data_IF_716794412183
#
_entry.id   IF_716794412183
#
_cell.length_a   1.000
_cell.length_b   1.000
_cell.length_c   1.000
_cell.angle_alpha   90.00
_cell.angle_beta   90.00
_cell.angle_gamma   90.00
#
_symmetry.space_group_name_H-M   'P 1'
#
loop_
_entity.id
_entity.type
_entity.pdbx_description
1 polymer ?
#
# COMPACT_ATOMS: atom_id res chain seq x y z
N UNK A 1 -14.92 8.70 -23.49
CA UNK A 1 -14.23 9.57 -22.72
C UNK A 1 -12.77 9.33 -22.47
N UNK A 2 -12.00 8.25 -22.60
CA UNK A 2 -10.70 8.67 -22.00
C UNK A 2 -9.93 7.14 -23.07
N UNK A 3 -10.87 6.29 -24.03
CA UNK A 3 -10.24 5.20 -24.89
C UNK A 3 -8.76 5.15 -25.65
N UNK A 4 -8.87 6.90 -25.84
CA UNK A 4 -7.31 6.91 -27.16
C UNK A 4 -5.86 6.90 -25.98
N UNK A 5 -6.13 7.16 -24.26
CA UNK A 5 -4.86 7.06 -23.36
C UNK A 5 -4.27 6.60 -23.49
N UNK A 6 -3.01 6.15 -23.13
CA UNK A 6 -1.89 5.00 -22.68
C UNK A 6 -2.82 4.47 -21.59
N UNK A 7 -2.68 3.28 -21.41
CA UNK A 7 -2.70 2.63 -19.77
C UNK A 7 -1.44 2.29 -19.39
N UNK A 8 -2.06 2.60 -18.42
CA UNK A 8 -0.07 2.82 -16.84
C UNK A 8 -0.31 0.59 -16.82
N UNK A 9 -1.33 -0.02 -17.33
CA UNK A 9 -0.73 -1.49 -16.46
C UNK A 9 0.28 -2.22 -16.53
N UNK A 10 1.29 -2.16 -18.07
CA UNK A 10 2.32 -2.01 -18.29
C UNK A 10 3.45 -1.85 -17.42
N UNK A 11 3.42 -0.40 -16.51
CA UNK A 11 4.11 0.63 -15.70
C UNK A 11 3.67 -0.41 -14.18
N UNK A 12 2.73 -0.43 -14.08
CA UNK A 12 2.59 -1.47 -12.89
C UNK A 12 2.83 -2.42 -12.95
N UNK A 13 2.71 -3.62 -14.27
CA UNK A 13 3.05 -5.06 -14.15
C UNK A 13 4.70 -4.86 -14.30
N UNK A 14 5.59 -3.94 -14.41
CA UNK A 14 6.39 -4.16 -14.84
C UNK A 14 7.69 -3.79 -13.77
N UNK A 15 6.70 -2.96 -13.04
CA UNK A 15 7.55 -2.49 -11.84
C UNK A 15 8.05 -3.05 -10.41
N UNK A 16 9.71 -3.54 -10.81
CA UNK A 16 10.42 -4.19 -9.50
C UNK A 16 10.91 -3.46 -8.18
N UNK A 17 10.00 -2.34 -8.03
CA UNK A 17 10.73 -1.30 -6.67
C UNK A 17 10.11 -1.97 -5.58
N UNK A 18 9.34 -3.11 -5.64
CA UNK A 18 9.22 -3.86 -4.75
C UNK A 18 10.10 -5.43 -4.24
N UNK A 19 11.13 -4.97 -4.86
CA UNK A 19 12.23 -6.17 -4.66
C UNK A 19 13.77 -5.42 -4.18
N UNK A 20 13.84 -6.07 -2.98
CA UNK A 20 15.08 -5.59 -2.34
C UNK A 20 16.34 -6.55 -2.87
N UNK A 21 17.48 -5.62 -2.82
CA UNK A 21 18.61 -6.03 -2.95
C UNK A 21 19.13 -7.49 -2.05
N UNK A 22 18.48 -7.79 -0.93
CA UNK A 22 18.62 -9.46 -0.45
C UNK A 22 18.22 -10.59 -0.68
N UNK A 23 17.34 -10.41 -1.61
CA UNK A 23 17.17 -11.36 -2.35
C UNK A 23 18.18 -11.75 -4.04
N UNK A 24 19.33 -11.02 -3.92
CA UNK A 24 20.49 -11.56 -4.64
C UNK A 24 21.11 -12.68 -3.58
N UNK A 25 21.14 -12.38 -2.35
CA UNK A 25 21.51 -13.46 -1.55
C UNK A 25 20.93 -15.01 -1.48
N UNK A 26 21.69 -15.94 -0.65
CA UNK A 26 20.75 -16.94 -0.26
C UNK A 26 19.73 -16.68 0.35
N UNK A 27 18.65 -17.69 0.68
CA UNK A 27 16.87 -16.85 1.75
C UNK A 27 17.55 -16.84 3.07
N UNK A 28 18.64 -17.91 3.15
CA UNK A 28 19.02 -17.65 4.70
C UNK A 28 19.33 -16.64 5.20
N UNK A 29 20.10 -16.03 4.60
CA UNK A 29 21.06 -14.67 4.50
C UNK A 29 20.08 -13.61 4.93
N UNK A 30 19.13 -13.71 3.64
CA UNK A 30 18.03 -12.55 3.97
C UNK A 30 17.18 -12.85 4.99
N UNK A 31 16.59 -13.64 5.61
CA UNK A 31 15.83 -14.11 6.29
C UNK A 31 16.89 -13.72 7.65
N UNK A 32 17.58 -13.80 7.98
CA UNK A 32 18.47 -13.57 9.17
C UNK A 32 18.64 -12.54 9.58
N UNK A 33 19.21 -11.58 8.48
CA UNK A 33 19.50 -10.47 8.36
C UNK A 33 17.65 -9.65 8.69
N UNK A 34 17.12 -9.59 8.18
CA UNK A 34 15.44 -9.48 8.26
C UNK A 34 14.93 -9.27 9.92
N UNK A 35 15.28 -11.05 10.26
CA UNK A 35 14.88 -11.09 11.60
C UNK A 35 15.42 -10.31 12.61
N UNK A 36 16.70 -10.06 12.46
CA UNK A 36 17.59 -9.59 13.04
C UNK A 36 17.47 -8.02 13.51
N UNK A 37 17.30 -7.29 12.05
CA UNK A 37 17.51 -5.60 11.78
C UNK A 37 16.11 -5.06 12.38
N UNK A 38 15.13 -6.06 12.04
CA UNK A 38 13.30 -5.37 12.46
C UNK A 38 13.25 -5.63 13.77
N UNK A 39 13.39 -6.46 14.36
CA UNK A 39 13.31 -6.53 15.73
C UNK A 39 13.23 -5.22 16.62
N UNK A 40 14.12 -4.66 16.23
CA UNK A 40 14.30 -3.31 17.40
C UNK A 40 14.01 -2.22 16.67
N UNK A 41 13.45 -2.35 15.33
CA UNK A 41 12.96 -1.17 14.75
C UNK A 41 11.23 -1.56 15.27
N UNK A 42 10.72 -2.53 15.60
CA UNK A 42 9.36 -2.76 15.95
C UNK A 42 9.49 -1.78 17.14
N UNK A 43 10.04 -2.33 17.82
CA UNK A 43 9.95 -2.42 19.55
C UNK A 43 10.38 -0.48 19.52
N UNK A 44 10.85 0.30 18.85
CA UNK A 44 10.81 1.48 18.24
C UNK A 44 9.38 2.34 18.05
N UNK A 45 8.79 1.48 17.42
CA UNK A 45 6.97 2.05 17.09
C UNK A 45 6.04 2.66 17.73
N UNK A 46 6.77 2.20 19.21
CA UNK A 46 5.70 2.70 20.25
C UNK A 46 5.58 3.77 20.79
N UNK A 47 4.50 4.51 21.39
CA UNK A 47 4.40 5.81 21.10
C UNK A 47 4.93 6.88 22.31
N UNK A 48 5.89 5.86 23.06
CA UNK A 48 6.84 5.90 24.40
C UNK A 48 8.23 6.15 24.31
N UNK A 49 8.15 5.88 23.21
CA UNK A 49 9.76 5.40 22.76
C UNK A 49 10.24 6.79 21.89
N UNK A 50 11.52 7.53 22.60
CA UNK A 50 11.99 8.38 22.12
C UNK A 50 13.70 8.70 21.37
N UNK A 51 13.81 7.68 21.35
CA UNK A 51 14.88 7.22 20.34
C UNK A 51 14.82 6.76 18.93
N UNK A 52 16.00 7.17 18.27
CA UNK A 52 15.42 6.91 16.74
C UNK A 52 17.48 5.99 16.63
N UNK A 53 17.33 4.87 16.29
CA UNK A 53 18.50 4.67 15.96
C UNK A 53 18.80 5.41 14.31
N UNK A 54 18.14 5.45 13.68
CA UNK A 54 18.49 5.51 11.74
C UNK A 54 19.05 7.24 11.92
N UNK A 55 19.90 7.63 11.86
CA UNK A 55 20.16 8.99 11.84
C UNK A 55 20.20 10.10 9.97
N UNK A 56 21.03 8.85 9.28
CA UNK A 56 21.03 9.13 8.43
C UNK A 56 20.28 8.50 7.06
N UNK A 57 20.45 9.43 5.58
CA UNK A 57 19.42 9.28 4.47
C UNK A 57 20.46 7.49 3.81
N UNK A 58 21.37 7.29 4.10
CA UNK A 58 22.22 5.28 3.41
C UNK A 58 21.32 4.73 4.88
N UNK A 59 21.34 5.10 5.93
CA UNK A 59 21.03 3.70 7.27
C UNK A 59 19.75 4.11 6.83
N UNK A 60 18.73 4.97 6.86
CA UNK A 60 17.28 4.69 6.39
C UNK A 60 16.87 4.05 5.27
N UNK A 61 17.84 3.88 4.11
CA UNK A 61 17.61 3.56 2.40
C UNK A 61 18.16 1.99 2.53
N UNK A 62 19.21 1.39 3.31
CA UNK A 62 19.71 0.54 3.65
C UNK A 62 18.65 -0.69 5.11
N UNK A 63 18.06 0.01 5.56
CA UNK A 63 17.25 -0.52 6.46
C UNK A 63 15.85 -0.40 5.66
N UNK A 64 15.62 -0.01 4.68
CA UNK A 64 14.56 -0.07 3.60
C UNK A 64 14.20 -1.03 3.31
N UNK A 65 16.20 -1.54 2.52
CA UNK A 65 15.79 -2.73 1.89
C UNK A 65 15.58 -4.18 2.60
N UNK A 66 15.75 -3.95 3.67
CA UNK A 66 15.87 -5.17 4.72
C UNK A 66 13.94 -5.14 5.31
N UNK A 67 13.64 -3.97 4.97
CA UNK A 67 11.98 -3.69 5.18
C UNK A 67 11.32 -4.24 4.35
N UNK A 68 11.85 -4.30 3.61
CA UNK A 68 11.21 -4.77 1.67
C UNK A 68 11.52 -6.15 1.68
N UNK A 69 12.53 -6.77 2.04
CA UNK A 69 13.03 -8.40 1.72
C UNK A 69 11.84 -8.91 2.95
N UNK A 70 11.97 -8.16 4.33
CA UNK A 70 11.04 -8.69 5.43
C UNK A 70 9.83 -8.87 4.91
N UNK A 71 9.09 -8.10 4.23
CA UNK A 71 7.69 -8.15 3.89
C UNK A 71 7.53 -9.21 3.00
N UNK A 72 8.21 -10.00 2.28
CA UNK A 72 8.26 -11.07 1.46
C UNK A 72 8.04 -12.32 2.33
N UNK A 73 8.86 -12.82 3.23
CA UNK A 73 8.96 -13.79 4.31
C UNK A 73 7.66 -14.20 4.99
N UNK A 74 7.84 -15.88 5.07
CA UNK A 74 6.65 -16.44 5.34
C UNK A 74 6.00 -15.96 6.50
N UNK A 75 4.48 -15.67 6.56
CA UNK A 75 3.27 -14.99 7.79
C UNK A 75 3.26 -15.48 9.18
N UNK A 76 4.10 -16.83 9.35
CA UNK A 76 4.54 -17.35 10.62
C UNK A 76 5.17 -16.93 11.46
N UNK A 77 5.80 -15.97 11.65
CA UNK A 77 6.66 -14.94 12.41
C UNK A 77 5.94 -13.79 12.46
N UNK A 78 6.70 -13.34 13.14
CA UNK A 78 6.63 -11.64 13.75
C UNK A 78 7.03 -10.37 12.73
N UNK A 79 8.26 -10.84 11.90
CA UNK A 79 9.18 -10.25 10.83
C UNK A 79 8.39 -9.25 10.23
N UNK A 80 6.98 -10.17 8.99
CA UNK A 80 6.47 -9.10 8.52
C UNK A 80 5.22 -8.01 9.37
N UNK A 81 4.88 -8.23 10.46
CA UNK A 81 4.39 -7.38 11.20
C UNK A 81 4.85 -6.73 11.77
N UNK A 82 6.28 -6.51 12.43
CA UNK A 82 6.96 -5.50 12.24
C UNK A 82 7.49 -4.62 11.23
N UNK A 83 8.06 -5.46 10.39
CA UNK A 83 7.88 -4.28 8.64
C UNK A 83 6.81 -3.70 8.84
N UNK A 84 5.35 -3.87 8.63
CA UNK A 84 4.05 -3.42 8.36
C UNK A 84 3.96 -2.13 9.38
N UNK A 85 4.43 -3.02 10.63
CA UNK A 85 4.43 -1.62 11.59
C UNK A 85 5.12 -1.00 11.48
N UNK A 86 6.27 -0.88 11.43
CA UNK A 86 7.26 0.58 10.78
C UNK A 86 7.20 1.38 9.80
N UNK A 87 6.57 0.67 8.87
CA UNK A 87 6.43 1.40 7.63
C UNK A 87 5.48 2.19 7.77
N UNK A 88 4.03 1.74 8.46
CA UNK A 88 2.25 2.35 8.37
C UNK A 88 2.79 3.48 9.90
N UNK A 89 4.16 3.53 10.76
CA UNK A 89 4.36 4.18 10.83
C UNK A 89 4.72 5.82 10.51
N UNK A 90 5.91 5.38 9.62
CA UNK A 90 6.39 5.91 9.05
C UNK A 90 6.03 6.85 8.00
N UNK A 91 5.21 6.45 7.40
CA UNK A 91 4.26 7.01 6.34
C UNK A 91 3.36 7.95 6.79
N UNK A 92 3.19 8.11 8.32
CA UNK A 92 2.27 8.77 9.22
C UNK A 92 2.84 10.23 9.21
N UNK A 93 4.32 10.13 8.50
CA UNK A 93 5.08 11.52 8.58
C UNK A 93 4.36 12.73 7.57
N UNK A 94 3.87 12.22 7.02
CA UNK A 94 2.95 12.95 6.46
C UNK A 94 1.58 13.77 6.32
N UNK A 95 1.00 13.03 7.76
CA UNK A 95 -0.49 13.51 8.64
C UNK A 95 0.50 14.33 9.81
N UNK A 96 1.51 13.31 10.72
CA UNK A 96 1.50 14.17 12.16
C UNK A 96 3.08 13.51 12.19
N UNK A 97 3.87 14.13 12.33
CA UNK A 97 5.23 13.69 12.09
C UNK A 97 5.83 13.61 13.82
N UNK A 98 6.36 12.47 14.21
CA UNK A 98 7.05 12.45 15.32
C UNK A 98 8.82 12.41 15.64
N UNK A 99 8.82 12.89 17.04
CA UNK A 99 10.40 12.65 16.81
C UNK A 99 11.03 11.32 16.94
N UNK A 100 10.17 10.14 17.16
CA UNK A 100 10.62 8.77 17.18
C UNK A 100 10.72 8.60 15.47
N UNK A 101 10.67 8.99 14.71
CA UNK A 101 10.99 8.98 13.22
C UNK A 101 12.31 9.31 12.89
N UNK A 102 12.64 8.88 11.60
CA UNK A 102 13.89 8.74 11.15
C UNK A 102 13.91 10.20 10.71
N UNK A 103 14.96 11.56 11.25
CA UNK A 103 15.29 12.39 10.56
C UNK A 103 14.96 12.41 8.88
N UNK A 104 15.68 11.47 8.02
CA UNK A 104 15.74 11.54 6.79
C UNK A 104 14.18 11.83 6.22
N UNK A 105 12.83 10.58 6.88
CA UNK A 105 11.72 10.58 6.57
C UNK A 105 11.10 11.48 6.93
N UNK A 106 11.26 12.41 8.05
CA UNK A 106 10.66 13.72 8.60
C UNK A 106 10.65 14.64 7.17
N UNK A 107 12.06 14.80 6.95
CA UNK A 107 12.86 16.18 5.86
C UNK A 107 12.14 15.64 4.39
N UNK A 108 12.01 14.08 4.14
CA UNK A 108 11.76 13.93 2.73
C UNK A 108 10.38 13.13 2.93
N UNK A 109 9.35 13.64 3.38
CA UNK A 109 7.94 12.29 3.67
C UNK A 109 7.28 11.93 2.63
N UNK A 110 7.14 12.59 1.39
CA UNK A 110 6.92 12.53 0.09
C UNK A 110 7.51 11.10 -0.36
N UNK A 111 8.93 11.45 -0.68
CA UNK A 111 9.98 10.50 -1.07
C UNK A 111 9.48 9.26 -0.94
N UNK A 112 9.82 9.46 0.65
CA UNK A 112 9.95 7.78 1.49
C UNK A 112 8.36 7.11 1.85
N UNK A 113 7.34 7.84 1.74
CA UNK A 113 6.12 7.24 1.35
C UNK A 113 6.04 6.45 0.26
N UNK A 114 6.44 7.20 -0.97
CA UNK A 114 6.11 6.77 -2.43
C UNK A 114 6.95 5.71 -2.81
N UNK A 115 7.90 4.93 -1.71
CA UNK A 115 8.97 3.64 -1.78
C UNK A 115 7.95 2.83 -0.46
N UNK A 116 7.71 3.48 0.52
CA UNK A 116 6.32 2.66 1.40
C UNK A 116 5.85 1.89 0.73
N UNK A 117 4.50 2.51 -0.37
CA UNK A 117 3.95 2.00 -0.85
C UNK A 117 4.21 1.23 -2.32
N UNK A 118 5.33 1.23 -2.95
CA UNK A 118 5.85 0.04 -3.81
C UNK A 118 5.93 -1.16 -2.58
N UNK A 119 7.02 -0.81 -1.48
CA UNK A 119 7.15 -1.86 -0.74
C UNK A 119 5.92 -2.61 -0.03
N UNK A 120 5.18 -2.00 0.48
CA UNK A 120 3.91 -3.31 1.28
C UNK A 120 3.08 -3.74 0.17
N UNK A 121 3.05 -3.94 -1.03
CA UNK A 121 2.58 -3.94 -1.93
C UNK A 121 2.57 -5.52 -1.51
N UNK A 122 3.96 -5.63 -1.45
CA UNK A 122 4.40 -7.55 -1.10
C UNK A 122 3.39 -7.94 0.33
N UNK A 123 2.82 -7.16 0.73
CA UNK A 123 1.71 -7.62 1.68
C UNK A 123 0.82 -8.72 1.20
N UNK A 124 0.35 -7.60 0.17
CA UNK A 124 -0.72 -7.94 -0.70
C UNK A 124 -0.46 -9.25 -1.96
N UNK A 125 0.72 -10.00 -1.91
CA UNK A 125 0.60 -10.92 -3.02
C UNK A 125 0.40 -12.42 -2.33
N UNK A 126 -0.26 -12.95 -2.92
CA UNK A 126 -0.59 -14.81 -2.41
C UNK A 126 0.28 -15.19 -1.79
N UNK A 127 -0.06 -15.93 -1.26
CA UNK A 127 1.10 -16.98 -0.48
C UNK A 127 0.99 -18.16 -0.33
N UNK A 128 1.21 -19.39 -1.40
CA UNK A 128 1.33 -20.76 -1.19
C UNK A 128 0.76 -21.13 -0.10
N UNK A 129 -0.50 -21.73 0.55
CA UNK A 129 -0.37 -22.46 2.10
C UNK A 129 -0.86 -21.74 3.02
N UNK A 130 -0.82 -20.35 2.74
CA UNK A 130 -1.35 -19.31 4.11
C UNK A 130 -2.28 -18.68 4.41
N UNK A 131 -3.49 -19.26 3.92
CA UNK A 131 -4.98 -18.52 3.86
C UNK A 131 -5.18 -17.82 5.80
N UNK A 132 -3.99 -17.48 6.24
CA UNK A 132 -4.33 -17.29 7.74
C UNK A 132 -4.78 -15.83 7.86
N UNK A 133 -5.65 -16.09 9.29
CA UNK A 133 -6.15 -14.67 9.33
C UNK A 133 -5.34 -13.89 9.75
N UNK A 134 -4.06 -14.03 10.11
CA UNK A 134 -3.07 -12.90 10.07
C UNK A 134 -2.63 -12.40 9.06
N UNK A 135 -2.59 -12.98 7.56
CA UNK A 135 -2.74 -12.34 5.92
C UNK A 135 -3.37 -11.38 6.23
N UNK A 136 -4.77 -11.36 6.56
CA UNK A 136 -6.31 -10.40 6.28
C UNK A 136 -6.38 -9.70 7.36
N UNK A 137 -5.65 -9.52 8.22
CA UNK A 137 -5.03 -8.80 9.40
C UNK A 137 -3.94 -7.66 8.76
N UNK A 138 -3.08 -8.08 8.70
CA UNK A 138 -2.30 -7.19 7.81
C UNK A 138 -2.36 -6.75 6.68
N UNK A 139 -2.71 -7.16 5.66
CA UNK A 139 -3.63 -6.63 4.57
C UNK A 139 -4.83 -5.21 5.06
N UNK A 140 -5.69 -5.95 5.76
CA UNK A 140 -6.69 -4.52 6.54
C UNK A 140 -5.72 -3.53 7.54
N UNK A 141 -5.08 -3.84 8.21
CA UNK A 141 -3.84 -2.61 8.73
C UNK A 141 -3.28 -2.06 7.57
N UNK A 142 -2.62 -2.59 6.72
CA UNK A 142 -1.89 -1.62 5.44
C UNK A 142 -3.20 -0.33 5.04
N UNK A 143 -4.19 -1.55 4.44
CA UNK A 143 -5.36 -0.62 4.28
C UNK A 143 -6.19 0.89 4.84
N UNK A 144 -5.63 0.42 5.86
CA UNK A 144 -6.53 0.87 7.09
C UNK A 144 -5.56 2.54 7.23
N UNK A 145 -3.96 2.17 7.18
CA UNK A 145 -3.26 3.52 7.26
C UNK A 145 -3.17 4.21 6.01
N UNK A 146 -3.28 3.81 5.06
CA UNK A 146 -3.08 4.13 3.87
C UNK A 146 -4.90 5.00 3.33
N UNK A 147 -5.80 4.55 3.98
CA UNK A 147 -7.30 5.33 3.99
C UNK A 147 -6.86 6.33 4.99
N UNK A 148 -6.12 6.04 5.90
CA UNK A 148 -5.81 7.65 7.26
C UNK A 148 -4.96 8.42 6.54
N UNK A 149 -3.94 8.47 5.89
CA UNK A 149 -3.17 8.79 4.83
C UNK A 149 -3.71 10.01 4.22
N UNK A 150 -4.56 9.29 3.24
CA UNK A 150 -5.42 9.75 2.55
C UNK A 150 -6.06 10.71 2.79
N UNK A 151 -7.03 10.90 3.64
CA UNK A 151 -7.90 11.41 4.52
C UNK A 151 -6.85 12.96 5.32
N UNK A 152 -5.94 12.65 5.38
CA UNK A 152 -5.76 13.45 7.37
C UNK A 152 -4.17 14.17 6.52
N UNK A 153 -3.65 13.70 5.52
CA UNK A 153 -2.33 14.12 5.37
C UNK A 153 -2.99 15.54 4.60
N UNK A 154 -1.82 16.57 4.75
CA UNK A 154 -2.38 18.51 3.84
C UNK A 154 -0.99 18.29 3.59
N UNK A 155 0.51 17.35 3.29
CA UNK A 155 1.38 17.65 2.60
C UNK A 155 1.83 16.63 1.26
N UNK A 156 1.04 15.70 0.94
CA UNK A 156 0.85 14.88 -0.32
C UNK A 156 1.10 15.95 -1.39
N UNK A 157 2.30 15.71 -2.14
CA UNK A 157 1.95 16.28 -3.67
C UNK A 157 1.88 15.04 -4.60
N UNK A 158 1.48 15.77 -5.65
CA UNK A 158 0.52 15.32 -6.62
C UNK A 158 1.36 13.63 -7.27
N UNK A 159 2.77 13.51 -7.22
CA UNK A 159 3.22 12.31 -7.40
C UNK A 159 2.96 10.73 -6.42
N UNK A 160 3.15 11.66 -5.26
CA UNK A 160 2.43 10.50 -4.09
C UNK A 160 0.95 10.55 -4.02
N UNK A 161 0.28 10.98 -4.73
CA UNK A 161 -1.19 10.69 -4.91
C UNK A 161 -1.11 9.89 -6.10
N UNK A 162 -0.33 9.88 -7.12
CA UNK A 162 -0.77 9.31 -8.16
C UNK A 162 -0.14 7.72 -7.82
N UNK A 163 1.36 7.66 -7.15
CA UNK A 163 1.74 6.28 -6.80
C UNK A 163 1.15 5.50 -5.39
N UNK A 164 0.16 6.33 -4.99
CA UNK A 164 -0.93 5.67 -3.92
C UNK A 164 -2.18 5.02 -5.04
N UNK A 165 -2.57 5.67 -5.86
CA UNK A 165 -3.80 5.28 -6.67
C UNK A 165 -3.18 4.16 -7.53
N UNK A 166 -1.56 4.20 -8.00
CA UNK A 166 -1.11 3.64 -8.46
C UNK A 166 -1.23 1.69 -7.69
N UNK A 167 -0.22 2.00 -6.49
CA UNK A 167 -0.68 1.37 -5.29
C UNK A 167 -1.45 0.61 -4.94
N UNK A 168 -3.06 1.35 -5.18
CA UNK A 168 -4.26 0.65 -4.45
C UNK A 168 -4.66 -0.06 -5.81
N UNK A 169 -4.65 0.34 -6.77
CA UNK A 169 -4.96 -0.80 -8.24
C UNK A 169 -3.94 -1.88 -8.62
N UNK A 170 -2.65 -1.91 -8.43
CA UNK A 170 -2.04 -2.65 -8.22
C UNK A 170 -2.12 -4.17 -7.31
N UNK A 171 -3.20 -3.43 -5.83
CA UNK A 171 -3.14 -4.68 -4.94
C UNK A 171 -4.65 -5.38 -5.42
N UNK A 172 -5.58 -4.45 -6.05
CA UNK A 172 -6.51 -5.17 -6.17
C UNK A 172 -6.66 -5.61 -7.59
N UNK A 173 -5.66 -5.72 -8.70
CA UNK A 173 -5.37 -6.32 -9.59
C UNK A 173 -4.82 -7.27 -9.35
N UNK A 174 -3.78 -7.94 -8.56
CA UNK A 174 -3.35 -9.18 -7.43
C UNK A 174 -4.41 -9.80 -6.93
N UNK A 175 -5.23 -9.10 -6.32
CA UNK A 175 -6.38 -9.95 -5.68
C UNK A 175 -7.51 -10.52 -6.31
N UNK A 176 -7.87 -9.44 -7.08
CA UNK A 176 -9.11 -10.00 -7.40
C UNK A 176 -9.33 -9.87 -9.25
N UNK A 177 -8.35 -10.17 -9.94
CA UNK A 177 -8.31 -10.19 -11.69
C UNK A 177 -7.78 -11.87 -11.23
N UNK A 178 -8.80 -12.18 -12.68
CA UNK A 178 -8.31 -13.46 -12.75
C UNK A 178 -7.19 -14.01 -13.73
N UNK A 179 -6.58 -15.35 -13.36
CA UNK A 179 -7.02 -16.29 -12.31
C UNK A 179 -6.71 -16.03 -11.01
N UNK A 180 -7.73 -15.85 -10.03
CA UNK A 180 -8.18 -15.33 -8.62
C UNK A 180 -7.40 -16.39 -7.98
N UNK A 181 -5.79 -16.10 -7.67
CA UNK A 181 -5.40 -16.81 -6.30
C UNK A 181 -5.45 -16.17 -5.16
N UNK A 182 -5.47 -17.51 -4.39
CA UNK A 182 -5.64 -17.18 -2.98
C UNK A 182 -7.63 -16.46 -2.99
N UNK A 183 -8.08 -17.36 -3.37
CA UNK A 183 -9.70 -17.02 -3.45
C UNK A 183 -10.14 -16.71 -1.99
N UNK A 184 -9.36 -17.51 -0.82
CA UNK A 184 -10.40 -16.76 0.41
C UNK A 184 -9.78 -15.68 1.23
N UNK A 185 -8.72 -15.46 0.64
CA UNK A 185 -8.56 -13.49 1.03
C UNK A 185 -8.93 -12.48 0.12
N UNK A 186 -9.11 -12.61 -0.99
CA UNK A 186 -9.51 -12.29 -2.22
C UNK A 186 -11.12 -11.89 -1.39
N UNK A 187 -12.24 -12.81 -1.19
CA UNK A 187 -13.33 -12.39 -0.62
C UNK A 187 -13.21 -11.76 0.44
N UNK A 188 -12.64 -12.15 1.11
CA UNK A 188 -12.88 -11.24 3.04
C UNK A 188 -11.86 -9.71 2.46
N UNK A 189 -10.85 -9.41 1.65
CA UNK A 189 -10.75 -8.15 1.21
C UNK A 189 -11.54 -7.17 0.32
N UNK A 190 -12.29 -7.88 -0.51
CA UNK A 190 -12.93 -7.47 -1.74
C UNK A 190 -13.46 -6.18 -1.06
N UNK A 191 -14.28 -6.11 -0.16
CA UNK A 191 -15.24 -5.17 0.49
C UNK A 191 -14.43 -4.00 0.35
N UNK A 192 -13.30 -4.38 1.51
CA UNK A 192 -12.42 -2.87 1.76
C UNK A 192 -11.58 -2.42 1.06
N UNK A 193 -11.00 -3.55 -0.03
CA UNK A 193 -9.71 -3.16 -1.03
C UNK A 193 -11.14 -1.66 -1.71
N UNK A 194 -11.94 -2.40 -2.35
CA UNK A 194 -12.68 -1.64 -3.15
C UNK A 194 -13.21 -0.36 -2.07
N UNK A 195 -14.11 -0.50 -1.40
CA UNK A 195 -14.25 0.85 -0.12
C UNK A 195 -12.76 1.90 -0.45
N UNK A 196 -11.86 1.13 0.03
CA UNK A 196 -10.48 2.39 0.36
C UNK A 196 -10.04 2.62 -1.36
N UNK A 197 -10.18 1.87 -2.23
CA UNK A 197 -10.06 2.91 -3.36
C UNK A 197 -10.65 3.53 -3.97
N UNK A 198 -12.58 3.39 -4.13
CA UNK A 198 -13.02 3.97 -4.68
C UNK A 198 -13.05 5.59 -3.35
N UNK A 199 -12.83 5.77 -2.31
CA UNK A 199 -12.92 6.66 -1.72
C UNK A 199 -11.08 7.71 -1.51
N UNK A 200 -9.97 6.88 -1.68
CA UNK A 200 -9.27 7.39 -2.32
C UNK A 200 -8.88 8.16 -3.41
N UNK A 201 -9.52 7.75 -4.02
CA UNK A 201 -9.48 8.38 -5.69
C UNK A 201 -10.62 9.49 -5.84
N UNK A 202 -11.36 9.41 -5.03
CA UNK A 202 -12.69 10.44 -4.67
C UNK A 202 -11.92 11.39 -4.37
N UNK A 203 -10.79 11.66 -3.12
CA UNK A 203 -9.93 12.16 -2.54
C UNK A 203 -9.37 12.87 -3.26
N UNK A 204 -8.29 12.03 -4.38
CA UNK A 204 -7.95 12.06 -5.22
C UNK A 204 -7.89 13.48 -6.54
N UNK A 205 -9.36 13.23 -6.74
CA UNK A 205 -9.89 14.26 -7.89
C UNK A 205 -9.95 15.65 -7.16
N UNK A 206 -10.88 15.50 -5.49
CA UNK A 206 -10.83 17.18 -4.91
C UNK A 206 -9.11 18.00 -4.67
N UNK A 207 -8.17 16.83 -4.85
CA UNK A 207 -6.89 17.34 -4.41
C UNK A 207 -5.98 17.79 -5.43
N UNK A 208 -5.45 16.72 -6.70
CA UNK A 208 -4.90 17.09 -7.51
C UNK A 208 -5.48 16.08 -9.20
N UNK A 209 -6.51 16.30 -9.09
CA UNK A 209 -7.27 15.56 -10.05
C UNK A 209 -6.08 14.45 -11.28
N UNK A 210 -6.72 13.47 -10.96
CA UNK A 210 -6.44 12.50 -11.75
C UNK A 210 -6.07 12.52 -13.20
N UNK A 211 -4.86 12.16 -13.65
CA UNK A 211 -4.24 12.83 -15.62
C UNK A 211 -5.38 10.96 -15.95
N UNK A 212 -5.75 11.41 -17.35
CA UNK A 212 -6.55 10.18 -18.10
C UNK A 212 -6.15 9.62 -18.29
N UNK A 213 -4.40 8.93 -18.34
CA UNK A 213 -3.93 7.54 -17.96
C UNK A 213 -4.30 7.04 -16.92
N UNK A 214 -4.44 7.26 -15.78
CA UNK A 214 -5.64 6.62 -14.34
C UNK A 214 -6.03 6.24 -14.72
N UNK A 215 -7.36 7.34 -15.16
CA UNK A 215 -8.68 6.75 -15.30
C UNK A 215 -8.60 5.37 -16.03
N UNK A 216 -8.17 6.00 -17.49
CA UNK A 216 -8.23 4.40 -18.44
C UNK A 216 -7.77 3.45 -17.79
N UNK A 217 -6.31 3.54 -16.72
CA UNK A 217 -6.23 2.13 -16.52
C UNK A 217 -7.11 1.80 -15.29
N UNK A 218 -7.87 2.65 -14.50
CA UNK A 218 -8.71 1.72 -13.35
C UNK A 218 -10.08 1.69 -14.25
N UNK A 219 -10.61 1.75 -15.76
CA UNK A 219 -11.40 1.29 -15.83
C UNK A 219 -11.99 -0.02 -16.50
N UNK A 220 -10.62 -0.16 -16.58
CA UNK A 220 -9.58 -1.65 -17.74
C UNK A 220 -9.69 -2.43 -16.41
N UNK A 221 -8.79 -2.33 -15.88
CA UNK A 221 -8.72 -2.95 -14.32
C UNK A 221 -10.05 -3.36 -13.64
N UNK A 222 -10.68 -2.69 -13.09
CA UNK A 222 -12.11 -2.36 -12.91
C UNK A 222 -13.41 -3.73 -13.58
N UNK A 223 -13.09 -3.39 -14.93
CA UNK A 223 -13.64 -3.98 -15.92
C UNK A 223 -13.46 -5.95 -15.47
N UNK A 224 -12.17 -6.05 -14.92
CA UNK A 224 -11.44 -7.52 -14.94
C UNK A 224 -12.34 -7.89 -13.52
N UNK A 225 -12.53 -7.44 -12.94
CA UNK A 225 -12.83 -7.32 -11.63
C UNK A 225 -14.01 -7.84 -11.32
N UNK A 226 -15.06 -7.24 -12.01
CA UNK A 226 -16.43 -7.16 -12.06
C UNK A 226 -17.08 -8.30 -11.48
N UNK A 227 -16.74 -9.77 -11.88
CA UNK A 227 -17.28 -10.82 -11.26
C UNK A 227 -17.15 -11.13 -10.07
N UNK A 228 -16.18 -10.17 -8.92
CA UNK A 228 -16.68 -10.10 -7.40
C UNK A 228 -17.74 -9.07 -7.07
N UNK A 229 -18.84 -9.90 -6.72
CA UNK A 229 -20.31 -8.83 -5.90
C UNK A 229 -19.29 -7.36 -5.75
N UNK A 230 -18.59 -7.17 -4.13
CA UNK A 230 -18.37 -6.28 -3.73
C UNK A 230 -17.98 -4.82 -4.41
N UNK A 231 -17.63 -4.75 -5.93
CA UNK A 231 -17.13 -4.11 -6.78
C UNK A 231 -18.16 -3.51 -6.96
N UNK A 232 -19.20 -4.25 -8.27
CA UNK A 232 -20.33 -3.91 -8.02
C UNK A 232 -21.30 -2.95 -6.96
N UNK A 233 -21.43 -3.55 -5.88
CA UNK A 233 -22.09 -2.73 -5.09
C UNK A 233 -21.86 -1.38 -4.36
N UNK A 234 -19.99 -1.48 -4.18
CA UNK A 234 -19.29 -0.21 -3.79
C UNK A 234 -19.45 0.51 -4.71
N UNK A 235 -19.47 0.56 -6.04
CA UNK A 235 -19.74 1.23 -6.79
C UNK A 235 -20.62 1.77 -7.14
N UNK A 236 -21.96 0.83 -7.10
CA UNK A 236 -23.04 1.40 -6.38
C UNK A 236 -23.45 2.42 -5.23
N UNK A 237 -22.89 2.04 -4.62
CA UNK A 237 -22.93 3.68 -2.89
C UNK A 237 -22.35 3.98 -3.47
N UNK A 238 -20.94 4.41 -3.88
CA UNK A 238 -20.39 5.47 -4.27
C UNK A 238 -21.41 6.27 -5.58
N UNK A 239 -22.28 5.92 -6.74
CA UNK A 239 -22.94 6.62 -7.37
C UNK A 239 -23.79 6.98 -6.89
N UNK A 240 -24.43 6.03 -5.92
CA UNK A 240 -26.28 7.05 -5.47
C UNK A 240 -25.56 8.56 -4.30
N UNK A 241 -23.96 7.95 -3.84
CA UNK A 241 -23.62 9.23 -3.31
C UNK A 241 -23.25 10.18 -3.84
N UNK A 242 -22.80 10.57 -4.64
CA UNK A 242 -22.74 11.22 -5.86
C UNK A 242 -23.89 11.88 -6.52
N UNK A 243 -24.91 11.30 -6.58
CA UNK A 243 -26.19 11.41 -7.35
C UNK A 243 -27.39 12.38 -6.62
N UNK A 244 -27.18 11.36 -5.10
CA UNK A 244 -28.14 11.85 -4.04
C UNK A 244 -28.50 13.58 -4.16
N UNK A 245 -28.06 14.19 -4.11
CA UNK A 245 -28.09 15.91 -4.22
C UNK A 245 -29.00 16.41 -6.07
N UNK A 246 -28.45 15.17 -6.57
CA UNK A 246 -29.33 16.10 -8.25
C UNK A 246 -30.43 15.54 -8.16
N UNK A 247 -31.06 14.51 -7.07
CA UNK A 247 -32.51 13.76 -7.08
C UNK A 247 -33.01 14.59 -6.10
N UNK A 248 -32.88 15.65 -5.77
CA UNK A 248 -33.82 16.36 -4.76
C UNK A 248 -34.43 17.60 -5.38
N UNK A 249 -34.29 17.92 -6.88
CA UNK A 249 -35.12 18.84 -8.07
C UNK A 249 -36.31 18.22 -8.56
#
# INVERSE_FOLDING_TARGET
MYSEWRSLQLVVQSDQSNLSVLHTYPPTVGTDVANAVVKPLGTAVSPVATDNILKTDKEVKWTMEVLCYGLTLPLEGETVKLCVDVYTDWMMALVSPRDSMPHPVIKEPNMYVQLILKHLYNVFVPRPDQHSLNHIRLCQQVLTSVQKLARESNSMVRETWEVLLLFLLRINDTLLAPPTIGVGVAEKLAEKLMAVLFEVWLLACARCFPTPPYWKTAREMLANWRHHPPVVEQWSRVASALTSRLDLH
#
